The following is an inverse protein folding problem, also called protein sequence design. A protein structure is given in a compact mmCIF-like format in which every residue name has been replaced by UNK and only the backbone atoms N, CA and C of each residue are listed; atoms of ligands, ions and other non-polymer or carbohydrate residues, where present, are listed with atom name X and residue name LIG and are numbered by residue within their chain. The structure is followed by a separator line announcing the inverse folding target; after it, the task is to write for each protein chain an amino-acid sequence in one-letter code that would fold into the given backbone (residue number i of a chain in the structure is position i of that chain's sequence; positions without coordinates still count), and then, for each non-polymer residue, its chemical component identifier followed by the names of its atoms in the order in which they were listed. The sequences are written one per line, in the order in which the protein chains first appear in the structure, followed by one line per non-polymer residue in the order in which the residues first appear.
data_IF_377059033045
#
_entry.id   IF_377059033045
#
_cell.length_a   1.000
_cell.length_b   1.000
_cell.length_c   1.000
_cell.angle_alpha   90.00
_cell.angle_beta   90.00
_cell.angle_gamma   90.00
#
_symmetry.space_group_name_H-M   'P 1'
#
loop_
_entity.id
_entity.type
_entity.pdbx_description
1 polymer ?
#
# COMPACT_ATOMS: atom_id res chain seq x y z
N UNK A 1 87.60 43.07 -0.01
CA UNK A 1 86.01 43.34 0.87
C UNK A 1 85.63 44.12 -0.48
N UNK A 2 84.72 43.53 -1.23
CA UNK A 2 83.43 44.48 -1.64
C UNK A 2 82.41 43.63 -2.27
N UNK A 3 81.30 43.94 -2.64
CA UNK A 3 79.67 43.60 -2.01
C UNK A 3 79.12 42.92 -3.67
N UNK A 4 78.27 41.81 -3.24
CA UNK A 4 77.62 41.85 -4.24
C UNK A 4 76.67 42.24 -4.89
N UNK A 5 76.32 42.22 -5.81
CA UNK A 5 74.99 43.16 -6.17
C UNK A 5 74.14 42.19 -7.06
N UNK A 6 72.84 42.10 -5.78
CA UNK A 6 71.62 41.89 -6.67
C UNK A 6 71.18 41.37 -7.90
N UNK A 7 71.00 39.99 -8.09
CA UNK A 7 70.56 39.37 -9.41
C UNK A 7 68.92 40.01 -9.00
N UNK A 8 67.81 40.42 -10.30
CA UNK A 8 66.66 41.19 -10.29
C UNK A 8 65.88 39.47 -10.21
N UNK A 9 64.44 40.10 -9.03
CA UNK A 9 63.74 39.07 -8.83
C UNK A 9 62.91 39.13 -10.27
N UNK A 10 62.71 37.22 -11.12
CA UNK A 10 61.75 37.09 -12.22
C UNK A 10 60.76 36.49 -11.64
N UNK A 11 59.77 37.37 -12.14
CA UNK A 11 58.34 37.17 -11.31
C UNK A 11 57.70 35.46 -11.15
N UNK A 12 57.08 35.24 -10.31
CA UNK A 12 56.28 34.13 -9.84
C UNK A 12 54.95 34.28 -10.65
N UNK A 13 54.53 33.65 -11.23
CA UNK A 13 53.38 33.07 -12.14
C UNK A 13 52.09 33.01 -10.54
N UNK A 14 51.11 33.37 -10.98
CA UNK A 14 49.85 33.47 -9.66
C UNK A 14 49.01 31.91 -10.26
N UNK A 15 49.16 30.71 -9.33
CA UNK A 15 48.32 29.99 -9.17
C UNK A 15 46.58 30.72 -9.63
N UNK A 16 45.98 29.82 -10.56
CA UNK A 16 44.71 30.05 -10.58
C UNK A 16 44.07 29.32 -9.53
N UNK A 17 42.67 30.08 -9.25
CA UNK A 17 42.07 29.31 -8.19
C UNK A 17 41.16 27.59 -8.61
N UNK A 18 41.58 26.95 -8.21
CA UNK A 18 41.05 25.77 -8.54
C UNK A 18 39.31 26.11 -8.41
N UNK A 19 38.33 25.98 -9.60
CA UNK A 19 36.89 26.67 -9.27
C UNK A 19 36.24 25.13 -7.83
N UNK A 20 36.32 25.85 -6.58
CA UNK A 20 35.98 25.01 -5.76
C UNK A 20 34.58 24.57 -6.37
N UNK A 21 34.53 23.06 -6.55
CA UNK A 21 33.38 22.25 -6.91
C UNK A 21 31.86 22.52 -6.88
N UNK A 22 31.06 23.21 -7.79
CA UNK A 22 29.45 23.43 -8.02
C UNK A 22 29.18 22.02 -7.44
N UNK A 23 29.54 21.28 -6.71
CA UNK A 23 28.84 19.87 -6.38
C UNK A 23 27.53 20.75 -5.65
N UNK A 24 26.83 21.10 -6.07
CA UNK A 24 25.60 21.44 -5.37
C UNK A 24 24.89 20.02 -4.64
N UNK A 25 25.43 20.21 -3.25
CA UNK A 25 24.90 19.19 -2.58
C UNK A 25 23.12 19.17 -2.92
N UNK A 26 22.90 17.57 -3.37
CA UNK A 26 21.86 17.30 -3.97
C UNK A 26 21.10 16.97 -3.02
N UNK A 27 20.47 17.94 -2.58
CA UNK A 27 19.11 18.09 -1.35
C UNK A 27 19.06 16.70 -1.07
N UNK A 28 19.75 15.86 -0.64
CA UNK A 28 19.62 14.14 0.04
C UNK A 28 18.22 13.97 0.15
N UNK A 29 17.38 13.19 -0.17
CA UNK A 29 16.29 12.72 -0.78
C UNK A 29 15.94 12.95 1.19
N UNK A 30 15.25 13.80 2.05
CA UNK A 30 15.06 13.88 3.02
C UNK A 30 13.58 12.33 3.23
N UNK A 31 14.02 11.37 3.61
CA UNK A 31 13.55 10.38 3.62
C UNK A 31 12.21 10.72 4.44
N UNK A 32 10.86 10.83 4.12
CA UNK A 32 9.84 11.24 4.76
C UNK A 32 9.40 10.46 5.55
N UNK A 33 9.36 10.83 6.68
CA UNK A 33 9.22 9.86 8.04
C UNK A 33 7.88 9.66 7.56
N UNK A 34 6.87 8.32 7.49
CA UNK A 34 6.00 7.68 7.16
C UNK A 34 5.76 7.36 8.19
N UNK A 35 4.46 7.32 9.25
CA UNK A 35 4.16 6.71 10.01
C UNK A 35 3.00 5.84 9.26
N UNK A 36 3.19 4.60 10.03
CA UNK A 36 2.28 3.30 9.70
C UNK A 36 1.57 3.16 10.56
N UNK A 37 0.36 2.67 10.15
CA UNK A 37 -0.54 2.57 11.37
C UNK A 37 -0.96 0.74 11.01
N UNK A 38 -0.81 -0.21 12.11
CA UNK A 38 -0.61 -1.57 11.42
C UNK A 38 -1.80 -2.29 12.07
N UNK A 39 -3.58 -2.48 11.46
CA UNK A 39 -4.29 -3.14 12.19
C UNK A 39 -4.51 -4.16 12.04
N UNK A 40 -5.01 -5.26 13.83
CA UNK A 40 -4.85 -6.54 13.69
C UNK A 40 -5.65 -7.33 13.11
N UNK A 41 -5.40 -8.55 12.41
CA UNK A 41 -6.17 -8.94 11.76
C UNK A 41 -7.44 -8.98 12.55
N UNK A 42 -7.47 -9.70 14.26
CA UNK A 42 -8.59 -9.74 14.87
C UNK A 42 -9.49 -8.28 14.96
N UNK A 43 -9.12 -7.00 14.74
CA UNK A 43 -9.97 -5.82 14.40
C UNK A 43 -9.93 -6.01 13.26
N UNK A 44 -9.84 -6.35 12.11
CA UNK A 44 -10.61 -5.91 10.53
C UNK A 44 -11.45 -7.25 10.57
N UNK A 45 -11.69 -8.23 11.80
CA UNK A 45 -12.72 -9.35 11.34
C UNK A 45 -13.67 -8.80 12.32
N UNK A 46 -13.59 -8.30 13.41
CA UNK A 46 -14.65 -7.68 14.04
C UNK A 46 -15.14 -6.19 13.43
N UNK A 47 -14.34 -5.41 12.63
CA UNK A 47 -15.32 -4.34 11.92
C UNK A 47 -15.90 -5.15 10.81
N UNK A 48 -15.64 -6.30 10.11
CA UNK A 48 -16.24 -6.93 9.23
C UNK A 48 -17.74 -7.71 9.75
N UNK A 49 -17.40 -8.28 11.11
CA UNK A 49 -18.77 -8.39 11.92
C UNK A 49 -19.57 -7.55 12.24
N UNK A 50 -19.38 -6.17 12.40
CA UNK A 50 -19.67 -5.17 12.53
C UNK A 50 -20.80 -4.58 11.40
N UNK A 51 -20.50 -4.86 10.42
CA UNK A 51 -21.01 -4.43 9.18
C UNK A 51 -22.10 -5.28 8.18
N UNK A 52 -22.25 -6.64 9.40
CA UNK A 52 -22.76 -7.62 8.53
C UNK A 52 -24.71 -7.39 9.28
N UNK A 53 -25.56 -7.25 8.22
CA UNK A 53 -26.86 -7.03 8.22
C UNK A 53 -27.43 -7.95 9.54
N UNK A 54 -28.47 -7.19 10.15
CA UNK A 54 -28.76 -8.37 11.52
C UNK A 54 -29.97 -9.27 10.62
N UNK A 55 -29.19 -10.57 11.13
CA UNK A 55 -30.19 -11.80 10.67
C UNK A 55 -31.35 -11.59 10.67
N UNK A 56 -32.40 -11.96 9.46
CA UNK A 56 -33.56 -11.72 9.20
C UNK A 56 -34.28 -12.94 9.69
N UNK A 57 -34.60 -12.63 11.05
CA UNK A 57 -35.16 -14.26 11.82
C UNK A 57 -36.61 -14.53 11.37
N UNK A 58 -37.40 -13.86 10.64
CA UNK A 58 -38.46 -13.99 10.04
C UNK A 58 -38.76 -14.77 9.09
N UNK A 59 -37.60 -14.59 7.74
CA UNK A 59 -37.39 -15.59 6.83
C UNK A 59 -36.74 -16.70 7.73
N UNK A 60 -35.60 -16.79 7.89
CA UNK A 60 -35.33 -18.22 8.68
C UNK A 60 -36.30 -18.89 9.06
N UNK A 61 -37.07 -18.26 10.39
CA UNK A 61 -38.24 -18.98 10.69
C UNK A 61 -39.20 -19.57 9.71
N UNK A 62 -39.13 -18.87 8.80
CA UNK A 62 -40.55 -19.16 7.12
C UNK A 62 -39.98 -20.67 6.56
N UNK A 63 -38.63 -19.96 6.53
CA UNK A 63 -38.16 -21.35 5.36
C UNK A 63 -38.05 -22.18 6.02
N UNK A 64 -37.51 -22.70 7.55
CA UNK A 64 -37.57 -23.91 8.19
C UNK A 64 -39.00 -24.36 8.41
N UNK A 65 -40.12 -23.92 8.53
CA UNK A 65 -41.22 -23.94 8.34
C UNK A 65 -41.35 -25.17 6.95
N UNK A 66 -41.31 -24.29 5.95
CA UNK A 66 -41.42 -24.79 4.56
C UNK A 66 -40.54 -25.88 4.34
N UNK A 67 -39.25 -26.13 5.06
CA UNK A 67 -38.24 -27.24 5.07
C UNK A 67 -38.81 -28.61 5.85
N UNK A 68 -39.60 -28.39 7.08
CA UNK A 68 -40.05 -29.25 8.13
C UNK A 68 -41.70 -29.67 6.74
N UNK A 69 -42.30 -29.07 6.31
CA UNK A 69 -43.14 -29.53 5.55
C UNK A 69 -43.08 -29.48 4.26
N UNK A 70 -41.80 -30.04 3.75
CA UNK A 70 -41.32 -30.67 2.63
C UNK A 70 -41.74 -29.91 1.47
N UNK A 71 -41.86 -28.16 1.35
CA UNK A 71 -42.89 -27.72 0.43
C UNK A 71 -41.53 -26.53 0.15
N UNK A 72 -40.46 -26.62 0.48
CA UNK A 72 -38.99 -25.80 0.35
C UNK A 72 -38.77 -26.31 -1.41
N UNK A 73 -38.79 -27.41 -1.26
CA UNK A 73 -38.32 -27.93 -2.93
C UNK A 73 -39.63 -27.23 -3.61
N UNK A 74 -39.01 -26.87 -4.78
CA UNK A 74 -40.08 -26.80 -5.95
C UNK A 74 -38.71 -26.69 -7.54
N UNK A 75 -39.77 -27.24 -8.50
CA UNK A 75 -39.26 -27.07 -9.78
C UNK A 75 -38.07 -25.90 -10.26
N UNK A 76 -39.03 -24.84 -10.07
CA UNK A 76 -37.89 -23.45 -10.59
C UNK A 76 -37.20 -23.31 -9.22
N UNK A 77 -37.15 -23.28 -8.07
CA UNK A 77 -35.75 -23.28 -7.80
C UNK A 77 -35.29 -24.57 -6.94
N UNK A 78 -35.12 -25.50 -7.87
CA UNK A 78 -34.02 -26.76 -8.28
C UNK A 78 -33.23 -25.93 -9.41
N UNK A 79 -34.19 -25.35 -10.65
CA UNK A 79 -33.85 -25.19 -11.78
C UNK A 79 -32.97 -23.90 -11.99
N UNK A 80 -33.26 -23.35 -11.11
CA UNK A 80 -32.23 -21.73 -10.39
C UNK A 80 -30.97 -22.26 -9.55
N UNK A 81 -31.09 -23.19 -8.63
CA UNK A 81 -29.89 -23.71 -8.09
C UNK A 81 -29.23 -24.69 -8.88
N UNK A 82 -29.13 -25.38 -9.75
CA UNK A 82 -28.58 -25.79 -11.09
C UNK A 82 -27.98 -24.63 -11.25
N UNK A 83 -28.66 -24.15 -12.07
CA UNK A 83 -28.01 -22.67 -12.53
C UNK A 83 -26.94 -22.17 -11.85
N UNK A 84 -26.91 -21.54 -10.42
CA UNK A 84 -25.85 -20.79 -10.02
C UNK A 84 -24.73 -22.01 -9.68
N UNK A 85 -25.12 -23.30 -9.82
CA UNK A 85 -24.13 -23.98 -9.15
C UNK A 85 -23.04 -24.46 -10.15
N UNK A 86 -23.33 -24.06 -11.59
CA UNK A 86 -23.10 -24.54 -12.57
C UNK A 86 -21.83 -23.34 -13.39
N UNK A 87 -22.82 -21.92 -12.56
CA UNK A 87 -21.73 -20.63 -12.88
C UNK A 87 -20.62 -20.86 -11.33
N UNK A 88 -20.65 -21.19 -10.39
CA UNK A 88 -19.95 -21.20 -9.30
C UNK A 88 -18.49 -22.28 -9.89
N UNK A 89 -19.28 -23.86 -10.58
CA UNK A 89 -18.38 -24.30 -11.10
C UNK A 89 -17.13 -24.14 -12.11
N UNK A 90 -18.32 -23.35 -13.01
CA UNK A 90 -17.06 -23.12 -14.46
C UNK A 90 -16.72 -21.45 -14.20
N UNK A 91 -16.43 -20.83 -13.29
CA UNK A 91 -16.00 -19.15 -12.65
C UNK A 91 -14.61 -19.29 -12.76
#
# INVERSE_FOLDING_TARGET
MNLNSINAAAAMNPVEPISKAAQASQPGDAMAIVDTVEISTAARLAAMAQELPDVRTDLVAKVKAELAAGVYETPDKIEVAIERLLDDLLA
#
